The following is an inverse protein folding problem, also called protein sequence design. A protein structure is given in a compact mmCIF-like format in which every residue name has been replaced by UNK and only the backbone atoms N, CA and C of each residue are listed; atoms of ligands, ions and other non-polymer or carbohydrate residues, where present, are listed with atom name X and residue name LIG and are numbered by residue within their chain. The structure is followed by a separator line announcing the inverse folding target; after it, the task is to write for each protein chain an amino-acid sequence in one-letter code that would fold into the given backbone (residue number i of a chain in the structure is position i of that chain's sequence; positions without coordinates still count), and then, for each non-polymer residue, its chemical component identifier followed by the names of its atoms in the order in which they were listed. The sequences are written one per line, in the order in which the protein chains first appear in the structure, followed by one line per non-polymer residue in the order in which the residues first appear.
data_IF_661068966799
#
_entry.id   IF_661068966799
#
_cell.length_a   1.000
_cell.length_b   1.000
_cell.length_c   1.000
_cell.angle_alpha   90.00
_cell.angle_beta   90.00
_cell.angle_gamma   90.00
#
_symmetry.space_group_name_H-M   'P 1'
#
loop_
_entity.id
_entity.type
_entity.pdbx_description
1 polymer ?
#
# COMPACT_ATOMS: atom_id res chain seq x y z
N UNK A 1 0.72 37.66 2.20
CA UNK A 1 1.02 36.81 3.38
C UNK A 1 0.04 36.22 3.30
N UNK A 2 0.88 34.45 3.50
CA UNK A 2 0.03 33.30 3.12
C UNK A 2 -0.50 32.77 4.33
N UNK A 3 -1.25 33.44 5.22
CA UNK A 3 -1.10 32.96 6.71
C UNK A 3 -2.49 31.90 6.48
N UNK A 4 -2.24 30.46 6.76
CA UNK A 4 -3.30 29.38 7.29
C UNK A 4 -3.15 28.84 8.66
N UNK A 5 -4.07 28.18 8.82
CA UNK A 5 -4.17 27.63 10.38
C UNK A 5 -5.12 26.34 9.60
N UNK A 6 -4.21 25.03 9.85
CA UNK A 6 -4.33 23.75 9.97
C UNK A 6 -5.51 23.76 10.60
N UNK A 7 -6.74 22.62 9.76
CA UNK A 7 -7.99 22.71 10.35
C UNK A 7 -8.35 21.03 11.18
N UNK A 8 -7.21 20.26 11.16
CA UNK A 8 -7.18 19.31 11.85
C UNK A 8 -5.97 19.86 13.06
N UNK A 9 -4.93 19.74 12.95
CA UNK A 9 -3.90 20.24 14.18
C UNK A 9 -4.19 21.69 14.82
N UNK A 10 -4.42 22.64 14.12
CA UNK A 10 -4.76 23.90 14.52
C UNK A 10 -3.61 24.77 14.46
N UNK A 11 -2.10 24.00 13.96
CA UNK A 11 -1.29 24.94 13.69
C UNK A 11 -1.14 25.74 12.59
N UNK A 12 -0.29 26.60 13.28
CA UNK A 12 0.09 27.93 11.92
C UNK A 12 0.92 27.94 11.12
N UNK A 13 0.47 27.69 9.86
CA UNK A 13 1.15 27.19 8.59
C UNK A 13 2.01 28.78 7.83
N UNK A 14 2.55 29.67 8.97
CA UNK A 14 3.25 30.87 8.37
C UNK A 14 4.79 30.28 7.86
N UNK A 15 5.18 30.68 6.88
CA UNK A 15 6.52 29.94 6.17
C UNK A 15 6.25 28.37 5.56
N UNK A 16 5.18 28.31 5.96
CA UNK A 16 4.79 26.00 5.68
C UNK A 16 4.52 25.48 4.65
N UNK A 17 4.96 25.25 4.03
CA UNK A 17 4.16 24.08 3.18
C UNK A 17 2.52 23.68 3.58
N UNK A 18 1.78 24.24 2.98
CA UNK A 18 0.41 23.65 3.17
C UNK A 18 -0.27 23.49 1.51
N UNK A 19 -1.20 22.60 2.01
CA UNK A 19 -2.56 22.31 0.89
C UNK A 19 -3.75 23.07 1.34
N UNK A 20 -4.97 22.31 0.08
CA UNK A 20 -6.50 22.81 0.66
C UNK A 20 -7.08 21.43 -0.63
N UNK A 21 -8.10 21.05 0.24
CA UNK A 21 -8.55 20.02 0.15
C UNK A 21 -9.95 20.48 -1.53
N UNK A 22 -10.85 19.60 -1.68
CA UNK A 22 -11.43 19.74 -2.44
C UNK A 22 -13.45 20.78 -2.21
N UNK A 23 -13.33 20.89 -0.69
CA UNK A 23 -13.85 21.09 0.37
C UNK A 23 -13.35 23.05 0.96
N UNK A 24 -12.00 23.57 0.12
CA UNK A 24 -11.52 24.59 0.44
C UNK A 24 -11.03 24.38 2.10
N UNK A 25 -11.13 23.65 2.33
CA UNK A 25 -9.96 23.71 4.31
C UNK A 25 -8.60 23.86 3.37
N UNK A 26 -8.35 24.62 4.53
CA UNK A 26 -6.60 24.35 4.69
C UNK A 26 -5.99 23.47 5.44
N UNK A 27 -5.07 22.46 5.06
CA UNK A 27 -4.27 21.29 5.93
C UNK A 27 -2.80 21.15 6.10
N UNK A 28 -2.23 21.05 6.59
CA UNK A 28 -0.69 20.66 6.49
C UNK A 28 -0.53 19.65 6.10
N UNK A 29 0.19 19.50 5.17
CA UNK A 29 0.92 18.12 4.14
C UNK A 29 0.62 16.59 5.50
N UNK A 30 1.07 16.83 6.65
CA UNK A 30 1.41 15.67 7.30
C UNK A 30 -0.45 15.69 7.40
N UNK A 31 -1.22 15.99 8.06
CA UNK A 31 -2.64 15.95 8.52
C UNK A 31 -2.98 15.68 6.96
N UNK A 32 -3.37 16.30 5.49
CA UNK A 32 -3.35 15.89 4.72
C UNK A 32 -3.37 14.69 3.96
N UNK A 33 -1.77 14.54 4.23
CA UNK A 33 -1.49 13.16 3.74
C UNK A 33 -1.96 11.54 4.83
N UNK A 34 -2.45 12.19 6.33
CA UNK A 34 -2.32 10.91 7.11
C UNK A 34 -3.89 11.10 6.61
N UNK A 35 -4.79 11.68 6.16
CA UNK A 35 -6.24 11.49 5.60
C UNK A 35 -6.70 11.21 4.42
N UNK A 36 -5.21 11.20 3.22
CA UNK A 36 -5.90 11.00 1.80
C UNK A 36 -5.01 9.78 1.31
N UNK A 37 -4.05 10.06 2.19
CA UNK A 37 -2.56 8.74 1.60
C UNK A 37 -3.60 7.22 1.52
N UNK A 38 -3.26 6.37 0.57
CA UNK A 38 -3.49 5.13 0.15
C UNK A 38 -2.97 4.36 1.29
N UNK A 39 -3.57 3.67 1.66
CA UNK A 39 -3.18 2.43 2.43
C UNK A 39 -2.67 1.06 2.38
N UNK A 40 -1.09 0.92 3.25
CA UNK A 40 -1.09 -0.40 2.89
C UNK A 40 -1.74 -1.37 3.09
N UNK A 41 -1.73 -2.44 2.26
CA UNK A 41 -2.95 -3.27 2.65
C UNK A 41 -1.98 -4.44 3.40
N UNK A 42 -0.87 -4.78 3.67
CA UNK A 42 -0.07 -5.53 4.57
C UNK A 42 0.00 -5.16 6.28
N UNK A 43 0.24 -3.66 6.37
CA UNK A 43 0.52 -2.73 7.74
C UNK A 43 -0.24 -2.30 8.19
N UNK A 44 -1.09 -1.58 7.27
CA UNK A 44 -2.79 -0.48 7.40
C UNK A 44 -1.95 0.86 7.41
N UNK A 45 -0.75 0.76 7.51
CA UNK A 45 -0.18 2.68 7.62
C UNK A 45 -0.35 3.23 6.31
N UNK A 46 -0.60 4.50 6.33
CA UNK A 46 -0.40 5.01 4.79
C UNK A 46 1.12 5.24 4.07
N UNK A 47 1.09 5.02 2.65
CA UNK A 47 1.83 5.05 1.93
C UNK A 47 2.08 6.31 1.40
N UNK A 48 3.56 7.05 2.17
CA UNK A 48 3.72 8.33 2.46
C UNK A 48 4.76 8.93 1.43
N UNK A 49 5.40 9.72 0.69
CA UNK A 49 6.10 10.17 -0.03
C UNK A 49 7.46 10.07 0.99
N UNK A 50 8.82 10.23 0.56
CA UNK A 50 9.90 10.22 1.60
C UNK A 50 10.02 11.64 1.97
N UNK A 51 10.75 12.05 2.97
CA UNK A 51 10.89 13.62 2.96
C UNK A 51 11.52 14.25 2.10
N UNK A 52 10.90 15.46 1.78
CA UNK A 52 11.04 15.98 0.70
C UNK A 52 11.13 15.73 -0.96
N UNK A 53 9.95 14.95 -0.87
CA UNK A 53 9.75 13.74 -2.48
C UNK A 53 8.00 14.37 -2.14
N UNK A 54 7.80 15.01 -3.45
CA UNK A 54 5.85 15.25 -3.97
C UNK A 54 5.29 13.88 -3.98
N UNK A 55 6.02 12.83 -5.43
CA UNK A 55 5.42 11.59 -5.02
C UNK A 55 5.62 10.56 -4.46
N UNK A 56 4.80 9.89 -4.21
CA UNK A 56 4.77 8.57 -3.53
C UNK A 56 4.74 7.39 -4.07
N UNK A 57 5.76 6.60 -4.23
CA UNK A 57 5.77 4.81 -4.80
C UNK A 57 5.43 4.09 -4.12
N UNK A 58 4.50 3.61 -4.85
CA UNK A 58 3.77 2.45 -3.81
C UNK A 58 3.41 1.41 -4.94
N UNK A 59 3.30 0.09 -4.66
CA UNK A 59 3.10 -1.03 -5.49
C UNK A 59 1.19 -1.42 -6.10
N UNK A 60 0.79 -1.63 -6.49
CA UNK A 60 -0.67 -1.73 -6.89
C UNK A 60 -0.52 -3.19 -7.10
N UNK A 61 -1.51 -4.23 -6.59
CA UNK A 61 -1.69 -4.99 -7.09
C UNK A 61 -2.79 -5.84 -6.39
N UNK A 62 -4.39 -6.46 -7.42
CA UNK A 62 -5.55 -6.97 -7.33
C UNK A 62 -6.30 -5.44 -6.30
N UNK A 63 -6.33 -4.62 -6.94
CA UNK A 63 -7.30 -3.09 -6.43
C UNK A 63 -6.37 -2.64 -5.14
N UNK A 64 -5.38 -3.44 -4.46
CA UNK A 64 -4.72 -3.21 -3.25
C UNK A 64 -3.63 -2.23 -3.57
N UNK A 65 -3.13 -1.55 -2.31
CA UNK A 65 -1.71 -0.76 -2.59
C UNK A 65 -1.04 -1.20 -1.25
N UNK A 66 0.51 -1.25 -1.94
CA UNK A 66 1.65 -2.02 -1.14
C UNK A 66 2.50 -1.21 -1.09
N UNK A 67 3.38 -1.00 0.27
CA UNK A 67 4.40 -0.41 0.34
C UNK A 67 5.22 -1.06 -0.18
N UNK A 68 6.76 -1.07 -0.89
CA UNK A 68 7.55 -2.05 -1.95
C UNK A 68 7.71 -3.00 -0.98
N UNK A 69 8.34 -2.75 0.08
CA UNK A 69 8.80 -3.79 1.02
C UNK A 69 7.70 -4.99 2.06
N UNK A 70 6.95 -4.16 1.52
CA UNK A 70 5.75 -5.29 2.24
C UNK A 70 4.74 -5.54 1.19
N UNK A 71 4.91 -5.39 -0.10
CA UNK A 71 5.01 -6.70 -1.20
C UNK A 71 5.71 -7.80 -1.28
N UNK A 72 5.22 -8.89 -0.86
CA UNK A 72 5.30 -10.03 -0.48
C UNK A 72 4.93 -11.14 -0.61
N UNK A 73 5.12 -12.20 -0.96
CA UNK A 73 4.56 -13.50 -0.69
C UNK A 73 3.89 -14.02 1.35
N UNK A 74 2.65 -14.32 0.79
CA UNK A 74 2.30 -14.32 2.07
C UNK A 74 2.50 -15.48 2.75
N UNK A 75 2.98 -16.38 2.27
CA UNK A 75 3.40 -17.81 2.72
C UNK A 75 4.65 -18.13 3.46
N UNK A 76 5.96 -17.23 2.57
CA UNK A 76 7.29 -17.59 2.26
C UNK A 76 8.20 -16.22 3.00
N UNK A 77 7.34 -15.31 2.51
CA UNK A 77 7.77 -13.53 2.69
C UNK A 77 8.70 -13.41 1.71
N UNK A 78 8.73 -13.93 0.80
CA UNK A 78 9.54 -13.89 -0.55
C UNK A 78 8.87 -12.28 -1.15
N UNK A 79 9.81 -11.17 -0.94
CA UNK A 79 9.95 -9.91 -1.63
C UNK A 79 9.31 -10.04 -3.28
N UNK A 80 8.16 -9.75 -3.76
CA UNK A 80 7.41 -9.74 -4.75
C UNK A 80 7.67 -8.74 -6.02
N UNK A 81 7.96 -9.10 -7.12
CA UNK A 81 8.75 -7.79 -7.99
C UNK A 81 8.12 -8.15 -9.53
N UNK A 82 7.59 -7.32 -10.55
CA UNK A 82 7.31 -7.60 -11.52
C UNK A 82 8.47 -7.64 -12.47
N UNK A 83 9.97 -7.48 -12.24
CA UNK A 83 11.05 -7.14 -13.39
C UNK A 83 11.86 -8.16 -12.45
N UNK A 84 11.46 -8.87 -11.02
CA UNK A 84 12.56 -10.12 -10.74
C UNK A 84 12.08 -11.28 -11.23
N UNK A 85 13.13 -12.04 -12.26
CA UNK A 85 12.93 -13.23 -12.17
C UNK A 85 12.68 -14.13 -11.14
N UNK A 86 11.85 -15.14 -10.97
CA UNK A 86 11.15 -16.10 -9.99
C UNK A 86 10.33 -15.24 -9.13
N UNK A 87 10.16 -13.78 -9.22
CA UNK A 87 9.75 -12.86 -7.86
C UNK A 87 8.70 -12.53 -8.47
N UNK A 88 7.53 -12.98 -9.57
CA UNK A 88 6.37 -12.67 -9.48
C UNK A 88 5.37 -13.06 -8.76
N UNK A 89 4.11 -12.01 -8.98
CA UNK A 89 3.17 -12.58 -8.19
C UNK A 89 2.23 -13.07 -8.94
N UNK A 90 1.59 -14.17 -8.45
CA UNK A 90 0.58 -15.42 -8.39
C UNK A 90 -0.47 -15.49 -7.48
N UNK A 91 -1.63 -14.59 -8.22
CA UNK A 91 -3.14 -13.90 -6.74
C UNK A 91 -3.47 -15.67 -7.16
N UNK A 92 -3.80 -16.13 -5.57
CA UNK A 92 -4.83 -17.25 -5.50
C UNK A 92 -5.60 -17.00 -4.57
N UNK A 93 -6.88 -16.99 -5.16
CA UNK A 93 -8.47 -17.31 -4.06
C UNK A 93 -8.04 -15.42 -3.05
N UNK A 94 -7.39 -14.32 -3.55
CA UNK A 94 -7.15 -13.27 -3.01
C UNK A 94 -5.65 -13.44 -2.10
N UNK A 95 -5.27 -14.05 -1.79
CA UNK A 95 -3.80 -14.10 -1.41
C UNK A 95 -2.90 -13.77 -2.67
N UNK A 96 -1.83 -13.13 -2.58
CA UNK A 96 -0.57 -12.65 -3.00
C UNK A 96 0.55 -13.72 -2.97
N UNK A 97 0.86 -14.31 -3.22
CA UNK A 97 1.61 -15.44 -3.61
C UNK A 97 2.98 -15.72 -4.65
N UNK A 98 3.92 -16.37 -4.20
CA UNK A 98 5.18 -16.40 -4.84
C UNK A 98 4.60 -17.62 -5.78
N UNK A 99 5.29 -17.68 -6.91
CA UNK A 99 5.50 -19.05 -7.83
C UNK A 99 5.28 -20.35 -6.82
N UNK A 100 6.16 -20.88 -6.26
CA UNK A 100 6.03 -22.10 -5.61
C UNK A 100 4.99 -22.06 -4.52
N UNK A 101 4.75 -21.01 -3.91
CA UNK A 101 3.35 -21.07 -2.87
C UNK A 101 2.57 -21.84 -3.71
N UNK A 102 2.04 -20.93 -4.40
CA UNK A 102 0.75 -20.78 -5.32
C UNK A 102 1.20 -22.07 -6.00
N UNK A 103 2.03 -22.56 -6.96
CA UNK A 103 1.84 -24.08 -7.22
C UNK A 103 1.30 -25.53 -6.61
N UNK A 104 1.93 -25.23 -5.14
CA UNK A 104 1.80 -25.89 -4.00
C UNK A 104 0.44 -25.94 -3.48
N UNK A 105 -0.14 -24.61 -3.41
CA UNK A 105 -1.49 -24.47 -2.63
C UNK A 105 -2.56 -25.04 -3.51
N UNK A 106 -2.61 -25.00 -4.80
CA UNK A 106 -3.45 -25.19 -6.13
C UNK A 106 -3.14 -26.56 -6.08
N UNK A 107 -2.04 -27.40 -5.94
CA UNK A 107 -1.76 -29.25 -5.86
C UNK A 107 -2.70 -29.67 -4.28
N UNK A 108 -2.23 -28.83 -3.45
CA UNK A 108 -3.71 -29.10 -2.17
C UNK A 108 -4.87 -29.34 -2.46
N UNK A 109 -5.52 -28.04 -2.78
CA UNK A 109 -6.70 -27.93 -3.21
C UNK A 109 -7.09 -28.91 -4.18
N UNK A 110 -6.18 -30.00 -5.42
CA UNK A 110 -6.54 -30.68 -5.81
C UNK A 110 -6.93 -32.11 -5.33
N UNK A 111 -6.09 -32.25 -4.07
CA UNK A 111 -6.10 -33.69 -3.51
C UNK A 111 -7.17 -33.11 -2.59
N UNK A 112 -7.61 -32.52 -2.45
CA UNK A 112 -9.03 -32.35 -1.17
C UNK A 112 -9.76 -33.01 -2.13
N UNK A 113 -10.14 -32.66 -2.99
CA UNK A 113 -12.02 -33.12 -3.77
C UNK A 113 -11.83 -34.68 -4.18
N UNK A 114 -10.78 -35.62 -3.73
CA UNK A 114 -10.95 -37.05 -3.68
C UNK A 114 -11.25 -37.87 -2.88
N UNK A 115 -11.71 -37.03 -1.28
CA UNK A 115 -11.85 -37.98 -0.56
C UNK A 115 -13.33 -37.77 0.24
N UNK A 116 -14.50 -37.74 -0.49
CA UNK A 116 -16.10 -37.75 -0.73
C UNK A 116 -16.73 -38.85 -1.42
N UNK A 117 -16.44 -40.02 -0.58
CA UNK A 117 -16.98 -41.26 -1.11
C UNK A 117 -17.60 -41.85 -0.04
#
# INVERSE_FOLDING_TARGET
EYMGTCVVCHRCLDGIPFTVDATSQIHCIEDFHRKFAPRCSVCGEAIMPEPGQEETVRIVALDRSFHIGCYKCEECGLLLSSEGEGRGCYPLDGHILCKNCSARRIQDLSSDITTDC
#
